data_IF_923931053363
#
_entry.id   IF_923931053363
#
_cell.length_a   1.000
_cell.length_b   1.000
_cell.length_c   1.000
_cell.angle_alpha   90.00
_cell.angle_beta   90.00
_cell.angle_gamma   90.00
#
_symmetry.space_group_name_H-M   'P 1'
#
loop_
_entity.id
_entity.type
_entity.pdbx_description
1 polymer ?
#
# COMPACT_ATOMS: atom_id res chain seq x y z
N UNK A 1 15.69 29.33 -7.51
CA UNK A 1 16.86 28.87 -8.62
C UNK A 1 18.11 28.98 -8.26
N UNK A 2 19.21 28.04 -7.82
CA UNK A 2 21.03 28.27 -7.37
C UNK A 2 20.99 27.63 -8.36
N UNK A 3 22.70 28.28 -8.68
CA UNK A 3 23.53 27.21 -9.53
C UNK A 3 25.03 26.74 -8.35
N UNK A 4 25.15 25.77 -8.89
CA UNK A 4 26.18 24.91 -7.89
C UNK A 4 27.34 24.94 -8.77
N UNK A 5 28.36 24.84 -8.38
CA UNK A 5 29.85 24.17 -8.55
C UNK A 5 30.24 23.23 -8.43
N UNK A 6 30.20 22.07 -9.08
CA UNK A 6 31.16 21.14 -8.61
C UNK A 6 32.56 20.67 -8.92
N UNK A 7 33.10 20.60 -8.41
CA UNK A 7 35.19 20.18 -8.76
C UNK A 7 34.70 18.66 -8.41
N UNK A 8 35.30 18.73 -9.79
CA UNK A 8 35.55 16.94 -10.00
C UNK A 8 36.13 16.49 -10.99
N UNK A 9 37.34 15.64 -10.04
CA UNK A 9 39.13 15.49 -10.83
C UNK A 9 39.42 16.30 -11.80
N UNK A 10 39.60 17.56 -11.17
CA UNK A 10 40.03 18.24 -12.38
C UNK A 10 39.61 19.46 -12.70
N UNK A 11 38.35 18.91 -13.41
CA UNK A 11 37.22 20.05 -14.55
C UNK A 11 36.21 20.30 -12.86
N UNK A 12 35.47 21.55 -13.35
CA UNK A 12 34.64 22.13 -12.72
C UNK A 12 33.21 21.88 -13.98
N UNK A 13 32.12 20.96 -12.98
CA UNK A 13 31.07 21.40 -13.84
C UNK A 13 30.00 22.41 -13.09
N UNK A 14 29.44 22.83 -14.02
CA UNK A 14 28.28 23.77 -13.56
C UNK A 14 26.75 22.92 -13.47
N UNK A 15 26.37 22.79 -12.15
CA UNK A 15 24.56 22.33 -11.96
C UNK A 15 23.82 23.52 -11.82
N UNK A 16 22.51 23.75 -11.84
CA UNK A 16 21.48 24.41 -11.78
C UNK A 16 20.52 23.65 -11.14
N UNK A 17 20.10 23.97 -9.90
CA UNK A 17 18.97 23.38 -8.86
C UNK A 17 18.19 24.43 -8.80
N UNK A 18 16.89 24.06 -9.13
CA UNK A 18 15.43 24.49 -9.31
C UNK A 18 14.73 24.01 -8.11
N UNK A 19 13.73 24.76 -7.25
CA UNK A 19 12.69 24.05 -6.27
C UNK A 19 11.13 24.44 -6.54
N UNK A 20 10.42 23.18 -6.86
CA UNK A 20 9.23 23.47 -7.24
C UNK A 20 8.43 22.66 -5.85
N UNK A 21 6.82 23.07 -6.10
CA UNK A 21 5.99 22.72 -5.08
C UNK A 21 5.39 21.19 -6.19
N UNK A 22 5.32 20.05 -5.36
CA UNK A 22 4.46 19.08 -6.21
C UNK A 22 3.19 18.88 -5.73
N UNK A 23 2.91 19.48 -5.19
CA UNK A 23 0.79 19.50 -4.48
C UNK A 23 0.25 19.18 -6.14
N UNK A 24 0.59 19.83 -6.91
CA UNK A 24 -0.41 20.41 -8.07
C UNK A 24 0.77 19.53 -8.92
N UNK A 25 0.20 18.50 -9.93
CA UNK A 25 0.84 18.33 -11.36
C UNK A 25 1.33 19.25 -12.11
N UNK A 26 0.57 20.03 -12.19
CA UNK A 26 0.71 21.48 -12.97
C UNK A 26 2.15 22.26 -12.72
N UNK A 27 2.09 22.27 -11.43
CA UNK A 27 3.45 22.60 -10.94
C UNK A 27 4.95 22.21 -11.02
N UNK A 28 5.00 21.02 -11.86
CA UNK A 28 5.99 20.19 -12.30
C UNK A 28 6.33 20.21 -13.64
N UNK A 29 5.11 20.68 -13.92
CA UNK A 29 5.32 20.68 -15.79
C UNK A 29 6.30 21.27 -16.38
N UNK A 30 6.94 21.93 -18.07
CA UNK A 30 7.40 22.54 -18.27
C UNK A 30 8.91 22.69 -18.18
N UNK A 31 9.35 21.42 -17.26
CA UNK A 31 10.88 21.37 -17.33
C UNK A 31 11.68 20.13 -18.11
N UNK A 32 12.58 19.84 -18.04
CA UNK A 32 13.15 18.75 -18.14
C UNK A 32 14.64 18.76 -17.00
N UNK A 33 14.70 17.61 -16.33
CA UNK A 33 15.75 17.71 -15.00
C UNK A 33 16.73 16.20 -15.24
N UNK A 34 17.80 16.77 -15.28
CA UNK A 34 18.97 14.93 -15.27
C UNK A 34 18.51 14.32 -14.03
N UNK A 35 18.16 15.16 -12.78
CA UNK A 35 18.07 14.42 -11.64
C UNK A 35 16.96 15.21 -10.81
N UNK A 36 16.03 14.48 -10.24
CA UNK A 36 14.52 14.75 -9.49
C UNK A 36 14.84 14.41 -8.07
N UNK A 37 15.25 15.12 -6.92
CA UNK A 37 15.22 14.73 -5.50
C UNK A 37 13.19 14.98 -5.31
N UNK A 38 12.81 14.14 -4.66
CA UNK A 38 11.34 14.70 -3.79
C UNK A 38 11.38 14.09 -2.95
N UNK A 39 11.12 15.59 -1.98
CA UNK A 39 11.17 15.54 -0.41
C UNK A 39 10.07 15.13 -0.07
N UNK A 40 9.68 14.30 0.99
CA UNK A 40 8.10 13.91 1.43
C UNK A 40 7.39 13.54 0.19
N UNK A 41 7.88 12.64 -0.20
CA UNK A 41 7.49 12.11 -1.20
C UNK A 41 6.27 11.18 -0.87
N UNK A 42 6.19 10.30 -0.13
CA UNK A 42 4.41 9.76 0.36
C UNK A 42 3.44 10.92 0.91
N UNK A 43 3.94 12.02 0.53
CA UNK A 43 2.27 13.44 0.44
C UNK A 43 1.77 13.97 -0.79
N UNK A 44 2.65 13.38 -1.66
CA UNK A 44 2.52 13.82 -3.32
C UNK A 44 1.11 13.08 -3.53
N UNK A 45 0.73 13.62 -5.02
CA UNK A 45 -0.28 12.84 -5.38
C UNK A 45 0.39 11.58 -6.24
N UNK A 46 -0.35 10.41 -7.29
CA UNK A 46 0.29 9.78 -7.99
C UNK A 46 0.17 10.48 -9.56
N UNK A 47 -0.53 11.44 -9.68
CA UNK A 47 -0.49 11.95 -10.90
C UNK A 47 1.00 13.12 -10.99
N UNK A 48 1.22 13.96 -9.78
CA UNK A 48 2.49 14.14 -9.59
C UNK A 48 3.53 13.65 -9.85
N UNK A 49 3.46 12.40 -9.17
CA UNK A 49 4.75 11.66 -9.38
C UNK A 49 4.78 11.07 -10.95
N UNK A 50 3.79 10.93 -11.33
CA UNK A 50 3.58 10.79 -12.82
C UNK A 50 4.75 11.88 -14.06
N UNK A 51 4.16 12.88 -13.24
CA UNK A 51 4.42 14.45 -14.15
C UNK A 51 5.83 14.44 -13.80
N UNK A 52 6.57 14.42 -12.91
CA UNK A 52 7.85 14.01 -12.33
C UNK A 52 8.67 13.24 -12.96
N UNK A 53 7.96 11.57 -13.39
CA UNK A 53 8.64 10.84 -14.20
C UNK A 53 9.03 11.51 -15.80
N UNK A 54 7.61 12.00 -16.32
CA UNK A 54 7.91 12.51 -17.57
C UNK A 54 9.05 13.16 -17.59
N UNK A 55 9.77 14.75 -16.25
CA UNK A 55 10.46 15.44 -16.72
C UNK A 55 11.83 14.73 -16.88
N UNK A 56 11.70 13.50 -16.23
CA UNK A 56 13.65 12.61 -16.81
C UNK A 56 13.70 12.22 -18.15
N UNK A 57 12.81 11.74 -18.92
CA UNK A 57 12.55 11.04 -19.36
C UNK A 57 13.42 11.35 -20.86
N UNK A 58 13.32 12.51 -21.31
CA UNK A 58 14.42 13.21 -22.45
C UNK A 58 15.55 13.17 -22.19
N UNK A 59 16.39 13.51 -21.10
CA UNK A 59 17.70 13.05 -20.28
C UNK A 59 17.84 12.07 -19.64
N UNK A 60 17.17 10.66 -19.97
CA UNK A 60 18.15 9.25 -19.36
C UNK A 60 17.97 9.55 -17.31
N UNK A 61 17.70 10.70 -17.03
CA UNK A 61 17.86 11.41 -15.78
C UNK A 61 17.22 10.39 -14.88
N UNK A 62 17.48 10.51 -13.01
CA UNK A 62 17.10 9.67 -12.42
C UNK A 62 16.15 10.38 -11.49
N UNK A 63 15.76 9.82 -10.51
CA UNK A 63 14.34 10.44 -9.68
C UNK A 63 15.07 9.49 -8.44
N UNK A 64 15.07 10.31 -6.75
CA UNK A 64 15.36 10.16 -5.86
C UNK A 64 13.98 10.43 -5.31
N UNK A 65 13.14 9.62 -4.74
CA UNK A 65 12.10 9.93 -3.62
C UNK A 65 12.23 9.47 -2.12
N UNK A 66 12.32 10.50 -0.97
CA UNK A 66 12.48 10.56 0.24
C UNK A 66 11.29 10.41 0.92
N UNK A 67 10.73 9.73 2.15
CA UNK A 67 9.73 10.34 2.77
C UNK A 67 9.25 9.40 4.15
N UNK A 68 8.63 9.85 4.94
CA UNK A 68 8.29 8.87 5.62
C UNK A 68 6.88 7.75 5.41
N UNK A 69 6.64 6.51 5.68
CA UNK A 69 5.62 5.64 5.20
C UNK A 69 4.11 5.67 5.80
N UNK A 70 4.02 6.74 6.88
CA UNK A 70 2.90 7.29 7.98
C UNK A 70 2.65 8.60 6.97
N UNK A 71 0.75 7.85 6.93
CA UNK A 71 0.40 8.79 5.69
C UNK A 71 0.03 8.39 4.43
N UNK A 72 1.32 7.80 3.88
CA UNK A 72 1.68 8.19 2.72
C UNK A 72 0.63 7.54 1.52
N UNK A 73 0.99 7.95 0.63
CA UNK A 73 -0.04 7.48 -0.76
C UNK A 73 0.39 6.04 -1.66
N UNK A 74 -0.38 5.49 -1.59
CA UNK A 74 -0.49 4.19 -2.20
C UNK A 74 0.68 4.12 -2.96
N UNK A 75 0.64 4.74 -4.41
CA UNK A 75 1.67 4.75 -5.34
C UNK A 75 3.69 4.51 -4.71
N UNK A 76 3.74 5.36 -3.83
CA UNK A 76 4.76 5.54 -2.58
C UNK A 76 5.05 3.92 -1.99
N UNK A 77 4.12 3.51 -1.03
CA UNK A 77 4.04 1.52 -0.84
C UNK A 77 4.57 1.24 -2.00
N UNK A 78 3.75 1.03 -3.02
CA UNK A 78 4.38 0.15 -3.97
C UNK A 78 5.72 0.26 -4.48
N UNK A 79 5.60 1.19 -4.44
CA UNK A 79 7.91 1.86 -5.05
C UNK A 79 8.37 1.41 -4.06
N UNK A 80 8.32 1.85 -2.94
CA UNK A 80 9.18 1.03 -1.60
C UNK A 80 9.11 -0.40 -1.75
N UNK A 81 8.37 -1.00 -1.76
CA UNK A 81 7.81 -2.73 -2.30
C UNK A 81 8.73 -3.39 -3.39
N UNK A 82 8.19 -2.33 -4.79
CA UNK A 82 8.83 -3.21 -5.71
C UNK A 82 10.76 -3.06 -5.36
N UNK A 83 11.05 -1.99 -5.33
CA UNK A 83 12.69 -1.97 -4.96
C UNK A 83 13.15 -2.38 -4.05
N UNK A 84 12.24 -3.27 -3.31
CA UNK A 84 13.17 -4.80 -2.30
C UNK A 84 13.25 -5.60 -2.56
N UNK A 85 12.75 -5.65 -3.93
CA UNK A 85 12.51 -6.76 -4.69
C UNK A 85 13.77 -6.98 -5.57
N UNK A 86 14.76 -7.77 -6.29
CA UNK A 86 15.64 -7.98 -7.18
C UNK A 86 14.78 -8.15 -8.31
N UNK A 87 14.51 -6.59 -9.13
CA UNK A 87 13.35 -6.82 -10.09
C UNK A 87 14.37 -5.69 -11.24
N UNK A 88 13.73 -6.00 -12.78
CA UNK A 88 14.44 -5.31 -13.80
C UNK A 88 13.68 -4.04 -13.86
N UNK A 89 12.94 -3.70 -13.44
CA UNK A 89 12.09 -2.38 -13.40
C UNK A 89 13.31 -0.81 -13.38
N UNK A 90 14.54 -0.89 -12.89
CA UNK A 90 15.45 0.10 -12.46
C UNK A 90 14.75 0.99 -10.60
N UNK A 91 14.22 0.58 -10.50
CA UNK A 91 13.85 0.56 -9.01
C UNK A 91 14.68 0.08 -7.77
N UNK A 92 15.26 0.99 -6.91
CA UNK A 92 15.98 0.33 -5.88
C UNK A 92 15.26 1.08 -4.69
N UNK A 93 15.11 0.40 -3.27
CA UNK A 93 14.32 1.33 -2.45
C UNK A 93 15.38 0.57 -1.10
N UNK A 94 15.48 1.91 -0.35
CA UNK A 94 16.56 1.86 0.69
C UNK A 94 15.63 2.30 2.22
N UNK A 95 15.90 1.45 3.44
CA UNK A 95 15.19 1.63 4.82
C UNK A 95 16.54 2.02 5.63
N UNK A 96 16.25 3.26 6.26
CA UNK A 96 16.47 3.71 7.41
C UNK A 96 16.07 4.25 8.94
N UNK A 97 15.98 3.21 9.35
CA UNK A 97 15.52 3.93 10.97
C UNK A 97 16.19 4.63 11.83
N UNK A 98 15.76 5.49 12.34
CA UNK A 98 15.92 6.32 13.18
C UNK A 98 17.19 5.88 14.03
N UNK A 99 17.60 4.99 14.14
CA UNK A 99 18.90 4.35 15.06
C UNK A 99 19.88 4.35 14.15
N UNK A 100 19.76 4.34 12.56
CA UNK A 100 20.94 4.13 12.22
C UNK A 100 22.11 5.68 11.75
N UNK A 101 21.04 6.47 12.61
CA UNK A 101 21.42 8.11 12.51
C UNK A 101 22.55 7.75 13.73
N UNK A 102 23.68 7.38 13.68
CA UNK A 102 24.45 7.63 14.95
C UNK A 102 25.02 8.97 15.17
N UNK A 103 24.90 10.01 14.71
CA UNK A 103 25.02 11.19 15.01
C UNK A 103 23.83 11.33 16.08
N UNK A 104 22.57 11.61 15.83
CA UNK A 104 21.64 11.68 16.24
C UNK A 104 21.67 10.67 17.64
N UNK A 105 21.73 9.38 17.71
CA UNK A 105 21.27 8.26 18.48
C UNK A 105 22.88 7.54 18.54
N UNK A 106 23.77 7.86 19.32
CA UNK A 106 24.80 7.12 19.48
C UNK A 106 25.29 5.87 19.74
N UNK A 107 24.29 5.54 20.45
CA UNK A 107 23.69 3.60 21.39
C UNK A 107 22.98 3.02 19.94
N UNK A 108 22.81 3.51 18.91
CA UNK A 108 21.98 2.63 17.73
C UNK A 108 20.42 2.14 18.42
N UNK A 109 20.28 1.49 17.86
CA UNK A 109 18.89 0.50 18.59
C UNK A 109 18.60 0.71 19.78
N UNK A 110 19.74 0.73 20.44
CA UNK A 110 20.07 0.82 22.15
C UNK A 110 20.01 1.99 22.70
N UNK A 111 20.26 2.77 22.00
CA UNK A 111 19.94 4.03 22.55
C UNK A 111 18.85 4.48 23.77
N UNK A 112 19.23 5.03 24.67
CA UNK A 112 18.12 5.62 25.41
C UNK A 112 17.25 6.18 24.75
N UNK A 113 17.84 7.35 24.28
CA UNK A 113 15.93 8.11 23.26
C UNK A 113 15.51 7.33 22.45
N UNK A 114 15.80 5.93 21.80
CA UNK A 114 14.94 5.02 21.32
C UNK A 114 14.13 4.08 21.75
N UNK A 115 15.03 3.76 22.99
CA UNK A 115 14.25 2.72 24.09
C UNK A 115 12.92 3.42 24.47
N UNK A 116 13.29 4.79 24.77
CA UNK A 116 12.01 5.53 25.66
C UNK A 116 11.08 5.90 24.40
N UNK A 117 11.22 6.17 23.24
CA UNK A 117 10.23 6.16 22.35
C UNK A 117 9.34 5.12 21.80
N UNK A 118 10.06 3.68 22.21
CA UNK A 118 9.71 2.49 22.31
C UNK A 118 9.04 2.23 23.49
N UNK A 119 8.98 2.90 24.33
CA UNK A 119 8.16 2.80 25.30
C UNK A 119 6.76 3.49 25.77
N UNK A 120 6.92 4.69 24.74
CA UNK A 120 6.17 5.54 25.04
C UNK A 120 4.88 5.73 23.66
N UNK A 121 5.30 5.06 22.48
CA UNK A 121 4.37 4.61 21.38
C UNK A 121 4.38 3.61 21.48
N UNK A 122 2.63 3.45 20.66
CA UNK A 122 2.31 1.99 20.27
C UNK A 122 3.51 1.42 19.73
N UNK A 123 3.24 -0.01 19.20
CA UNK A 123 4.36 -0.69 18.47
C UNK A 123 4.48 -0.28 17.23
N UNK A 124 3.33 -0.45 16.43
CA UNK A 124 2.87 0.20 14.83
C UNK A 124 3.68 1.85 14.87
N UNK A 125 3.09 2.96 15.20
CA UNK A 125 3.83 3.98 15.51
C UNK A 125 5.52 3.82 15.47
N UNK A 126 5.78 2.84 16.56
CA UNK A 126 7.16 3.26 16.74
C UNK A 126 7.82 2.26 15.12
N UNK A 127 7.22 1.33 15.02
CA UNK A 127 7.86 0.85 13.82
C UNK A 127 7.68 1.78 12.18
N UNK A 128 6.74 2.55 12.28
CA UNK A 128 6.74 2.92 11.12
C UNK A 128 7.28 4.36 11.49
N UNK A 129 7.37 5.38 12.44
CA UNK A 129 7.92 6.15 12.79
C UNK A 129 9.65 6.40 12.62
N UNK A 130 9.75 5.09 13.47
CA UNK A 130 11.34 5.49 14.15
C UNK A 130 12.10 3.79 13.27
N UNK A 131 11.26 3.07 13.42
CA UNK A 131 11.83 1.76 12.81
C UNK A 131 11.81 1.84 11.36
N UNK A 132 11.07 2.86 10.45
CA UNK A 132 10.80 3.16 8.97
C UNK A 132 10.15 1.79 8.25
N UNK A 133 9.50 1.26 8.98
CA UNK A 133 8.65 -0.04 8.30
C UNK A 133 7.87 0.43 7.72
N UNK A 134 7.79 -0.03 6.21
CA UNK A 134 6.09 0.19 5.99
C UNK A 134 4.60 -0.05 6.50
N UNK A 135 3.77 0.46 6.39
CA UNK A 135 2.33 0.49 7.37
C UNK A 135 2.04 -0.86 6.39
N UNK A 136 1.78 -1.53 7.22
CA UNK A 136 0.74 -2.59 7.10
C UNK A 136 -0.51 -1.79 6.82
N UNK A 137 -1.37 -2.18 5.77
CA UNK A 137 -2.35 -1.01 4.97
C UNK A 137 -3.38 -0.79 6.51
N UNK A 138 -3.09 0.45 7.04
CA UNK A 138 -4.25 0.72 7.87
C UNK A 138 -5.56 0.64 7.39
N UNK A 139 -6.52 0.53 8.15
CA UNK A 139 -7.40 0.04 7.58
C UNK A 139 -8.57 -1.37 7.79
N UNK A 140 -6.98 -2.60 7.69
CA UNK A 140 -7.37 -3.82 8.00
C UNK A 140 -8.64 -4.65 8.84
N UNK A 141 -9.61 -4.34 8.37
CA UNK A 141 -10.45 -5.40 9.72
C UNK A 141 -10.14 -6.23 10.48
N UNK A 142 -9.16 -6.92 10.15
CA UNK A 142 -8.79 -8.45 10.28
C UNK A 142 -7.18 -8.39 10.51
N UNK A 143 -6.40 -7.57 11.27
CA UNK A 143 -4.95 -7.52 11.38
C UNK A 143 -4.21 -8.70 11.72
N UNK A 144 -5.05 -9.73 12.14
CA UNK A 144 -4.28 -11.03 12.37
C UNK A 144 -4.15 -12.22 11.18
N UNK A 145 -5.31 -11.41 9.54
CA UNK A 145 -5.01 -12.30 8.44
C UNK A 145 -3.56 -11.81 7.53
N UNK A 146 -2.96 -13.01 7.79
CA UNK A 146 -1.69 -13.39 7.19
C UNK A 146 -1.54 -14.37 6.16
N UNK A 147 -0.76 -13.66 5.36
CA UNK A 147 -0.35 -14.57 3.69
C UNK A 147 -0.64 -16.15 3.93
N UNK A 148 -0.75 -16.83 5.32
CA UNK A 148 -0.47 -18.28 5.30
C UNK A 148 -1.92 -18.85 5.58
N UNK A 149 -3.20 -17.64 6.02
CA UNK A 149 -4.56 -17.88 5.64
C UNK A 149 -4.95 -17.83 4.32
N UNK A 150 -4.06 -17.47 3.40
CA UNK A 150 -4.56 -17.77 2.41
C UNK A 150 -4.14 -18.95 1.47
N UNK A 151 -5.00 -20.21 1.68
CA UNK A 151 -5.09 -21.59 1.12
C UNK A 151 -6.00 -21.84 0.12
N UNK A 152 -5.87 -22.81 -0.70
CA UNK A 152 -6.68 -23.51 -1.35
C UNK A 152 -7.96 -23.96 -0.70
N UNK A 153 -9.01 -23.45 -0.69
CA UNK A 153 -10.51 -23.82 0.18
C UNK A 153 -11.75 -24.27 -0.34
N UNK A 154 -11.34 -25.42 -1.52
CA UNK A 154 -12.58 -26.15 -2.41
C UNK A 154 -13.83 -26.25 -1.34
N UNK A 155 -15.05 -26.00 -2.11
CA UNK A 155 -16.14 -26.49 -2.05
C UNK A 155 -16.24 -27.80 -1.32
N UNK A 156 -16.92 -28.00 -0.10
CA UNK A 156 -17.06 -29.39 0.47
C UNK A 156 -18.48 -29.52 0.03
N UNK A 157 -19.13 -30.40 -0.50
CA UNK A 157 -20.81 -30.77 -0.88
C UNK A 157 -21.22 -31.36 0.48
N UNK A 158 -20.92 -31.87 1.45
CA UNK A 158 -21.09 -32.64 2.96
C UNK A 158 -21.26 -31.20 3.62
N UNK A 159 -21.17 -30.04 3.92
CA UNK A 159 -20.99 -29.07 4.57
C UNK A 159 -21.94 -27.79 4.26
N UNK A 160 -22.54 -27.29 4.90
CA UNK A 160 -23.60 -26.27 5.24
C UNK A 160 -22.54 -24.90 4.62
N UNK A 161 -23.16 -23.96 3.31
CA UNK A 161 -22.71 -22.76 3.29
C UNK A 161 -23.49 -21.52 3.71
N UNK A 162 -23.01 -20.48 4.46
CA UNK A 162 -23.59 -19.54 4.81
C UNK A 162 -23.53 -18.26 3.46
N UNK A 163 -23.75 -17.88 3.95
CA UNK A 163 -23.62 -16.39 2.82
C UNK A 163 -23.41 -14.77 3.60
N UNK A 164 -22.29 -14.21 3.64
CA UNK A 164 -22.11 -13.45 3.97
C UNK A 164 -22.38 -12.16 3.02
N UNK A 165 -22.93 -11.06 3.10
CA UNK A 165 -23.79 -10.03 2.46
C UNK A 165 -23.41 -8.64 2.72
N UNK A 166 -22.81 -8.16 1.87
CA UNK A 166 -22.60 -6.34 1.59
C UNK A 166 -23.21 -5.71 0.61
N UNK A 167 -24.35 -5.42 0.77
CA UNK A 167 -25.17 -4.72 -0.10
C UNK A 167 -24.49 -3.71 -0.97
N UNK A 168 -24.13 -3.16 -1.83
CA UNK A 168 -23.63 -2.10 -2.20
C UNK A 168 -24.28 -1.72 -4.03
N UNK A 169 -24.54 -0.29 -4.22
CA UNK A 169 -25.15 -0.30 -5.72
C UNK A 169 -24.24 0.31 -6.28
N UNK A 170 -24.11 1.32 -5.53
CA UNK A 170 -22.45 2.79 -6.42
C UNK A 170 -21.27 2.21 -6.11
N UNK A 171 -21.40 1.66 -5.15
CA UNK A 171 -20.25 0.97 -4.46
C UNK A 171 -19.65 -0.84 -4.79
N UNK A 172 -19.10 -1.34 -3.97
CA UNK A 172 -19.16 -2.38 -4.28
C UNK A 172 -20.06 -3.65 -3.95
N UNK A 173 -20.79 -4.34 -4.55
CA UNK A 173 -21.44 -5.72 -3.93
C UNK A 173 -21.34 -6.48 -3.43
N UNK A 174 -20.96 -7.10 -2.79
CA UNK A 174 -19.77 -8.02 -2.28
C UNK A 174 -21.06 -9.23 -1.46
N UNK A 175 -20.61 -10.70 -1.99
CA UNK A 175 -21.13 -11.51 -1.66
C UNK A 175 -19.74 -12.43 -1.00
N UNK A 176 -19.82 -13.53 0.43
CA UNK A 176 -18.72 -14.52 0.43
C UNK A 176 -19.62 -15.90 0.56
N UNK A 177 -19.29 -17.06 0.04
CA UNK A 177 -19.67 -17.90 0.29
C UNK A 177 -18.99 -18.48 1.82
N UNK A 178 -18.91 -19.35 2.49
CA UNK A 178 -18.50 -19.72 3.77
C UNK A 178 -19.02 -21.43 4.50
N UNK A 179 -18.36 -22.05 4.64
CA UNK A 179 -18.61 -22.94 5.46
C UNK A 179 -17.34 -23.17 6.67
N UNK A 180 -18.09 -23.30 7.40
CA UNK A 180 -17.97 -23.84 8.93
C UNK A 180 -17.52 -25.47 9.17
N UNK A 181 -15.79 -25.42 9.02
CA UNK A 181 -15.10 -27.15 9.73
C UNK A 181 -14.74 -26.96 11.24
N UNK A 182 -14.93 -27.54 12.06
CA UNK A 182 -14.76 -27.59 13.41
C UNK A 182 -14.85 -25.73 13.70
N UNK A 183 -13.40 -25.38 14.51
CA UNK A 183 -13.37 -24.07 14.97
C UNK A 183 -12.76 -22.99 13.76
N UNK A 184 -12.88 -23.89 12.16
CA UNK A 184 -12.27 -22.82 11.15
C UNK A 184 -13.52 -22.37 10.36
N UNK A 185 -13.59 -20.87 9.93
CA UNK A 185 -14.33 -20.05 8.87
C UNK A 185 -13.33 -20.30 7.78
N UNK A 186 -14.16 -21.23 6.26
CA UNK A 186 -13.39 -20.97 5.24
C UNK A 186 -13.99 -20.49 4.22
N UNK A 187 -13.77 -18.86 3.81
CA UNK A 187 -14.05 -18.76 2.24
C UNK A 187 -13.80 -19.56 1.25
N UNK A 188 -14.92 -19.99 0.25
CA UNK A 188 -14.79 -20.95 -0.34
C UNK A 188 -15.33 -20.29 -2.06
N UNK A 189 -15.60 -19.29 -1.76
CA UNK A 189 -16.44 -18.17 -2.87
C UNK A 189 -16.50 -16.83 -2.70
N UNK A 190 -16.11 -15.57 -3.99
CA UNK A 190 -16.11 -14.65 -3.63
C UNK A 190 -17.16 -14.31 -4.71
N UNK A 191 -18.05 -12.64 -4.95
CA UNK A 191 -18.30 -12.06 -6.23
C UNK A 191 -18.64 -10.65 -5.09
N UNK A 192 -17.86 -10.58 -6.17
CA UNK A 192 -17.54 -8.88 -5.73
C UNK A 192 -17.97 -8.16 -7.33
N UNK A 193 -18.99 -7.20 -7.06
CA UNK A 193 -19.10 -6.46 -8.41
C UNK A 193 -19.81 -5.51 -7.90
N UNK A 194 -20.36 -4.45 -9.10
CA UNK A 194 -20.49 -3.33 -9.17
C UNK A 194 -21.61 -2.72 -10.02
N UNK A 195 -22.28 -1.72 -9.62
CA UNK A 195 -23.57 -1.00 -10.74
C UNK A 195 -24.70 -2.87 -10.85
N UNK A 196 -24.66 -3.75 -10.33
CA UNK A 196 -25.31 -4.75 -10.18
C UNK A 196 -26.90 -4.32 -9.10
N UNK A 197 -28.26 -5.16 -9.71
CA UNK A 197 -29.00 -4.90 -9.01
C UNK A 197 -29.09 -6.43 -7.89
N UNK A 198 -29.53 -6.12 -6.79
CA UNK A 198 -29.87 -7.76 -5.98
C UNK A 198 -30.25 -8.87 -6.74
N UNK A 199 -31.12 -8.74 -7.00
CA UNK A 199 -31.65 -9.57 -8.33
C UNK A 199 -30.58 -10.15 -9.20
N UNK A 200 -29.81 -9.40 -9.76
CA UNK A 200 -28.90 -9.94 -10.60
C UNK A 200 -27.89 -10.62 -9.98
N UNK A 201 -27.38 -9.95 -8.70
CA UNK A 201 -26.77 -10.78 -7.58
C UNK A 201 -27.08 -11.82 -7.49
N UNK A 202 -28.29 -12.10 -7.44
CA UNK A 202 -28.96 -13.35 -6.90
C UNK A 202 -28.30 -14.35 -7.89
N UNK A 203 -28.74 -13.94 -9.30
CA UNK A 203 -28.71 -14.84 -9.96
C UNK A 203 -27.05 -15.25 -10.23
N UNK A 204 -26.20 -14.48 -10.14
CA UNK A 204 -25.04 -15.10 -10.03
C UNK A 204 -24.87 -16.23 -9.23
N UNK A 205 -25.31 -15.68 -8.10
CA UNK A 205 -25.13 -16.93 -6.92
C UNK A 205 -25.73 -18.70 -7.06
N UNK A 206 -26.73 -18.07 -7.93
CA UNK A 206 -27.69 -19.18 -8.35
C UNK A 206 -26.72 -20.27 -9.27
N UNK A 207 -25.84 -19.48 -9.94
CA UNK A 207 -25.29 -20.65 -10.71
C UNK A 207 -23.90 -20.84 -10.48
N UNK A 208 -23.98 -20.76 -8.67
CA UNK A 208 -22.85 -21.98 -8.09
C UNK A 208 -22.69 -22.69 -7.57
N UNK A 209 -22.21 -24.08 -7.97
CA UNK A 209 -22.03 -24.83 -7.23
C UNK A 209 -22.27 -25.51 -5.89
N UNK A 210 -22.19 -24.22 -5.10
CA UNK A 210 -22.16 -24.11 -3.42
C UNK A 210 -23.74 -23.66 -3.19
N UNK A 211 -24.35 -22.81 -4.19
CA UNK A 211 -25.92 -22.78 -3.95
C UNK A 211 -26.83 -23.06 -3.00
N UNK A 212 -26.91 -25.22 -4.19
CA UNK A 212 -28.10 -25.66 -3.42
C UNK A 212 -27.64 -26.19 -1.63
N UNK A 213 -26.59 -25.74 -1.42
CA UNK A 213 -26.26 -26.25 0.15
C UNK A 213 -26.12 -25.09 0.95
N UNK A 214 -27.05 -23.86 0.50
CA UNK A 214 -27.29 -23.32 1.65
C UNK A 214 -28.38 -23.12 2.54
N UNK A 215 -28.15 -23.29 3.54
CA UNK A 215 -29.43 -23.68 5.16
C UNK A 215 -30.45 -22.41 4.75
N UNK A 216 -31.50 -23.26 4.79
CA UNK A 216 -33.42 -22.66 4.93
C UNK A 216 -32.79 -21.73 5.98
N UNK A 217 -32.64 -22.50 7.18
CA UNK A 217 -32.50 -21.57 8.76
C UNK A 217 -31.72 -20.69 8.98
N UNK A 218 -30.56 -20.74 8.59
CA UNK A 218 -29.27 -19.73 8.77
C UNK A 218 -28.29 -19.79 7.30
N UNK A 219 -29.14 -18.58 6.57
CA UNK A 219 -28.79 -18.25 5.16
C UNK A 219 -27.65 -17.75 5.79
N UNK A 220 -27.15 -16.68 6.43
CA UNK A 220 -26.06 -16.44 6.72
C UNK A 220 -26.43 -14.49 7.42
N UNK A 221 -25.23 -13.61 7.19
CA UNK A 221 -25.37 -12.48 7.47
C UNK A 221 -25.35 -11.50 6.36
N UNK A 222 -26.14 -10.45 6.47
CA UNK A 222 -26.46 -9.39 5.27
C UNK A 222 -26.30 -8.08 6.33
N UNK A 223 -25.32 -7.35 5.78
CA UNK A 223 -25.19 -6.08 6.08
C UNK A 223 -26.51 -5.15 5.93
N UNK A 224 -27.20 -4.65 7.16
CA UNK A 224 -28.33 -3.61 7.08
C UNK A 224 -28.16 -2.24 7.02
N UNK A 225 -27.17 -1.98 6.95
CA UNK A 225 -26.51 -0.25 6.89
C UNK A 225 -27.03 0.27 5.47
N UNK A 226 -27.00 -0.83 4.49
CA UNK A 226 -26.75 -0.41 3.12
C UNK A 226 -27.80 0.34 2.29
#
# INVERSE_FOLDING_TARGET
KCSLTIPMQGETYFATVETYTAQEAENVRGFNADAVVICEAGGISEDSYKAIVGRTLSTGGFIIASGTMEKSQKWYHNKIKTGQVVNDEGIKSFKFPSWFNLVAFAGGREDPKILRAERLLDSETFAIRIGAEPIRVTGVALKQLTQDHIQPCPFDPDLPVEMWVDPGHTGAYSVLAVQRYDNQIRIIDEIYVRFLSTPDVVRICERKEWWPNIEDDDPGVIDRAA
#
